data_IF_709225402103
#
_entry.id   IF_709225402103
#
_cell.length_a   1.000
_cell.length_b   1.000
_cell.length_c   1.000
_cell.angle_alpha   90.00
_cell.angle_beta   90.00
_cell.angle_gamma   90.00
#
_symmetry.space_group_name_H-M   'P 1'
#
loop_
_entity.id
_entity.type
_entity.pdbx_description
1 polymer ?
#
# COMPACT_ATOMS: atom_id res chain seq x y z
N UNK A 1 -20.73 4.86 -13.32
CA UNK A 1 -19.91 3.81 -12.45
C UNK A 1 -21.51 4.65 -11.32
N UNK A 2 -21.84 3.46 -11.07
CA UNK A 2 -22.51 3.37 -9.40
C UNK A 2 -21.78 3.74 -8.15
N UNK A 3 -22.61 5.11 -7.85
CA UNK A 3 -21.91 5.25 -6.85
C UNK A 3 -23.41 5.59 -5.45
N UNK A 4 -24.23 5.35 -5.98
CA UNK A 4 -25.76 5.59 -5.37
C UNK A 4 -26.03 3.63 -5.54
N UNK A 5 -26.16 3.16 -4.67
CA UNK A 5 -27.00 1.98 -4.47
C UNK A 5 -28.38 2.35 -4.07
N UNK A 6 -29.69 1.99 -5.12
CA UNK A 6 -30.38 2.09 -4.13
C UNK A 6 -31.07 0.60 -3.48
N UNK A 7 -31.84 0.88 -2.36
CA UNK A 7 -32.53 -0.40 -1.78
C UNK A 7 -32.74 -1.38 -3.00
N UNK A 8 -33.15 -3.20 -2.79
CA UNK A 8 -33.40 -3.39 -3.99
C UNK A 8 -35.11 -3.40 -3.22
N UNK A 9 -36.12 -3.37 -4.70
CA UNK A 9 -37.39 -3.44 -4.56
C UNK A 9 -38.09 -4.67 -4.24
N UNK A 10 -38.55 -4.55 -3.06
CA UNK A 10 -39.52 -5.76 -2.24
C UNK A 10 -40.21 -6.41 -4.12
N UNK A 11 -40.07 -8.00 -4.58
CA UNK A 11 -41.70 -8.17 -5.42
C UNK A 11 -42.57 -8.10 -4.66
N UNK A 12 -43.27 -7.19 -5.55
CA UNK A 12 -44.77 -6.85 -4.45
C UNK A 12 -46.12 -7.96 -4.55
N UNK A 13 -45.43 -9.28 -4.72
CA UNK A 13 -46.40 -10.64 -4.83
C UNK A 13 -46.17 -11.53 -4.51
N UNK A 14 -45.24 -12.28 -3.66
CA UNK A 14 -44.83 -13.49 -3.18
C UNK A 14 -45.54 -13.54 -2.61
N UNK A 15 -46.55 -15.05 -2.24
CA UNK A 15 -47.62 -15.76 -1.21
C UNK A 15 -47.12 -15.54 0.43
N UNK A 16 -47.00 -14.56 1.18
CA UNK A 16 -46.58 -14.78 2.48
C UNK A 16 -46.39 -16.06 3.08
N UNK A 17 -45.40 -16.52 3.51
CA UNK A 17 -44.64 -17.57 4.10
C UNK A 17 -43.95 -18.45 3.33
N UNK A 18 -43.54 -18.21 2.13
CA UNK A 18 -42.61 -19.03 1.46
C UNK A 18 -41.17 -18.60 1.66
N UNK A 19 -41.11 -17.51 2.23
CA UNK A 19 -39.68 -16.85 2.51
C UNK A 19 -39.38 -15.46 1.60
N UNK A 20 -40.05 -15.52 0.61
CA UNK A 20 -39.49 -14.48 -0.77
C UNK A 20 -39.59 -13.50 -0.30
N UNK A 21 -40.40 -12.55 0.99
CA UNK A 21 -40.18 -11.39 1.59
C UNK A 21 -39.71 -11.84 2.52
N UNK A 22 -38.82 -11.87 2.67
CA UNK A 22 -37.54 -11.92 3.31
C UNK A 22 -36.93 -10.67 2.93
N UNK A 23 -37.04 -9.41 3.56
CA UNK A 23 -36.33 -8.36 3.63
C UNK A 23 -35.29 -8.83 4.39
N UNK A 24 -34.35 -8.85 3.28
CA UNK A 24 -33.30 -9.27 3.50
C UNK A 24 -32.66 -8.69 5.56
N UNK A 25 -32.02 -9.92 6.07
CA UNK A 25 -31.53 -9.06 7.73
C UNK A 25 -30.85 -7.39 7.12
N UNK A 26 -29.99 -7.40 6.46
CA UNK A 26 -29.57 -6.34 5.73
C UNK A 26 -30.27 -4.75 5.95
N UNK A 27 -31.93 -5.43 5.77
CA UNK A 27 -32.79 -4.07 5.31
C UNK A 27 -33.24 -3.53 6.79
N UNK A 28 -32.73 -4.56 7.78
CA UNK A 28 -32.57 -3.79 9.51
C UNK A 28 -31.71 -2.56 9.70
N UNK A 29 -30.39 -2.61 8.88
CA UNK A 29 -29.99 -2.00 8.89
C UNK A 29 -30.33 -0.40 9.25
N UNK A 30 -30.99 -0.25 8.29
CA UNK A 30 -32.09 1.33 8.53
C UNK A 30 -31.69 1.93 7.09
N UNK A 31 -31.10 1.80 6.28
CA UNK A 31 -30.90 2.30 4.83
C UNK A 31 -31.55 1.89 3.99
N UNK A 32 -32.12 3.20 3.30
CA UNK A 32 -33.14 3.07 2.06
C UNK A 32 -31.91 2.53 0.67
N UNK A 33 -30.96 3.90 0.60
CA UNK A 33 -30.40 3.74 0.19
C UNK A 33 -28.77 4.22 0.19
N UNK A 34 -27.91 2.84 -0.20
CA UNK A 34 -26.59 3.07 0.16
C UNK A 34 -25.38 3.69 -0.85
N UNK A 35 -23.93 4.24 -0.23
CA UNK A 35 -23.01 4.90 -0.97
C UNK A 35 -22.01 3.64 -1.64
N UNK A 36 -21.46 3.41 -2.64
CA UNK A 36 -20.53 2.54 -3.16
C UNK A 36 -19.01 2.86 -2.61
N UNK A 37 -19.23 3.94 -1.96
CA UNK A 37 -17.81 4.72 -1.73
C UNK A 37 -17.77 4.27 -0.26
N UNK A 38 -18.59 4.03 0.79
CA UNK A 38 -18.53 3.42 1.74
C UNK A 38 -18.79 2.06 2.55
N UNK A 39 -17.82 1.77 2.29
CA UNK A 39 -17.86 0.06 2.65
C UNK A 39 -18.23 -0.19 3.71
N UNK A 40 -18.48 -1.13 4.41
CA UNK A 40 -18.93 -1.47 5.96
C UNK A 40 -18.20 -2.66 6.31
N UNK A 41 -17.19 -3.53 5.49
CA UNK A 41 -16.85 -5.20 5.28
C UNK A 41 -15.86 -5.25 4.04
N UNK A 42 -15.05 -5.97 4.57
CA UNK A 42 -13.58 -6.13 3.05
C UNK A 42 -14.09 -6.88 2.11
N UNK A 43 -15.09 -7.21 1.36
CA UNK A 43 -15.49 -7.62 0.69
C UNK A 43 -16.62 -6.10 -0.13
N UNK A 44 -17.08 -5.42 0.56
CA UNK A 44 -17.38 -3.86 -0.13
C UNK A 44 -15.83 -3.07 -0.35
N UNK A 45 -14.89 -3.00 0.52
CA UNK A 45 -13.73 -1.96 0.43
C UNK A 45 -13.23 -2.66 -0.77
N UNK A 46 -13.21 -4.30 -1.33
CA UNK A 46 -12.91 -3.93 -2.62
C UNK A 46 -13.85 -3.71 -3.41
N UNK A 47 -15.08 -4.30 -3.45
CA UNK A 47 -16.22 -3.48 -4.23
C UNK A 47 -15.94 -1.79 -4.40
N UNK A 48 -15.56 -1.00 -3.32
CA UNK A 48 -15.28 0.08 -3.68
C UNK A 48 -13.58 0.47 -4.45
N UNK A 49 -13.55 0.05 -4.43
CA UNK A 49 -12.03 0.30 -5.77
C UNK A 49 -12.39 0.10 -7.34
N UNK A 50 -13.58 -0.85 -7.43
CA UNK A 50 -14.09 -0.36 -8.67
C UNK A 50 -15.80 -0.73 -8.26
N UNK A 51 -16.11 0.79 -8.23
CA UNK A 51 -17.99 0.30 -8.43
C UNK A 51 -18.86 0.15 -9.04
N UNK A 52 -17.97 -0.32 -10.25
CA UNK A 52 -18.87 -1.16 -11.44
C UNK A 52 -19.32 -2.57 -10.97
N UNK A 53 -18.86 -3.24 -9.91
CA UNK A 53 -18.82 -4.31 -9.28
C UNK A 53 -19.80 -4.02 -7.86
N UNK A 54 -19.85 -3.12 -7.54
CA UNK A 54 -20.95 -2.52 -6.53
C UNK A 54 -21.92 -3.19 -6.40
N UNK A 55 -22.43 -3.82 -5.23
CA UNK A 55 -23.78 -4.42 -4.97
C UNK A 55 -24.44 -4.04 -3.53
N UNK A 56 -25.92 -3.06 -3.51
CA UNK A 56 -26.36 -3.25 -2.72
C UNK A 56 -26.11 -4.50 -1.11
N UNK A 57 -26.14 -4.05 0.10
CA UNK A 57 -25.63 -4.61 1.38
C UNK A 57 -24.23 -4.86 1.58
N UNK A 58 -23.58 -3.80 1.45
CA UNK A 58 -22.21 -4.05 1.87
C UNK A 58 -21.66 -2.65 2.63
N UNK A 59 -22.31 -1.49 2.10
CA UNK A 59 -22.19 -0.34 2.28
C UNK A 59 -22.92 0.45 3.06
N UNK A 60 -22.44 1.65 3.51
CA UNK A 60 -23.30 2.38 4.24
C UNK A 60 -23.77 3.25 3.75
N UNK A 61 -24.77 4.04 4.39
CA UNK A 61 -25.73 5.47 3.77
C UNK A 61 -25.51 6.12 3.03
N UNK A 62 -26.30 6.54 1.86
CA UNK A 62 -26.36 7.17 0.99
C UNK A 62 -27.01 8.73 1.83
N UNK A 63 -25.77 9.91 1.51
CA UNK A 63 -26.10 10.95 2.22
C UNK A 63 -26.42 12.36 1.28
N UNK A 64 -26.84 11.94 -0.01
CA UNK A 64 -27.12 12.62 -1.09
C UNK A 64 -28.11 12.15 -1.95
N UNK A 65 -28.74 10.84 -1.53
CA UNK A 65 -29.67 10.46 -2.24
C UNK A 65 -29.95 10.00 -3.85
N UNK A 66 -28.60 9.74 -4.23
CA UNK A 66 -27.68 10.05 -5.69
C UNK A 66 -27.37 11.02 -5.97
N UNK A 67 -27.34 12.08 -5.88
CA UNK A 67 -26.74 13.28 -6.16
C UNK A 67 -25.38 13.14 -6.03
N UNK A 68 -24.66 12.69 -6.55
CA UNK A 68 -23.41 12.88 -6.42
C UNK A 68 -22.15 13.45 -6.93
N UNK A 69 -22.37 14.48 -7.28
CA UNK A 69 -21.64 15.72 -7.96
C UNK A 69 -21.68 16.69 -6.79
N UNK A 70 -20.75 17.05 -5.82
CA UNK A 70 -20.31 17.84 -5.00
C UNK A 70 -20.68 16.92 -4.11
N UNK A 71 -20.54 15.68 -4.21
CA UNK A 71 -21.06 14.71 -2.61
C UNK A 71 -18.67 14.82 -1.86
N UNK A 72 -19.51 15.29 -0.95
CA UNK A 72 -18.24 15.32 0.21
C UNK A 72 -17.65 13.64 0.83
N UNK A 73 -18.18 12.67 0.36
CA UNK A 73 -17.58 11.55 0.68
C UNK A 73 -17.01 11.21 -0.92
N UNK A 74 -17.19 11.50 -1.92
CA UNK A 74 -16.92 11.83 -3.41
C UNK A 74 -15.38 12.44 -3.17
N UNK A 75 -15.37 13.63 -3.02
CA UNK A 75 -14.72 14.90 -2.69
C UNK A 75 -13.73 14.20 -2.31
N UNK A 76 -13.87 13.90 -0.59
CA UNK A 76 -13.27 12.97 0.31
C UNK A 76 -12.44 11.90 -0.47
N UNK A 77 -12.73 11.22 -1.52
CA UNK A 77 -12.04 10.29 -1.87
C UNK A 77 -10.72 10.37 -2.63
N UNK A 78 -10.84 11.62 -3.20
CA UNK A 78 -9.92 12.13 -4.55
C UNK A 78 -9.39 13.44 -4.11
N UNK A 79 -9.87 13.97 -2.52
CA UNK A 79 -9.17 14.81 -2.44
C UNK A 79 -8.59 14.58 -0.93
N UNK A 80 -8.75 13.66 -0.22
CA UNK A 80 -8.20 12.80 1.14
C UNK A 80 -7.31 12.19 0.45
N UNK A 81 -6.27 11.69 1.33
CA UNK A 81 -5.45 10.04 1.28
C UNK A 81 -5.38 9.65 2.52
N UNK A 82 -5.33 8.42 2.96
CA UNK A 82 -5.23 7.91 4.41
C UNK A 82 -3.60 6.88 4.39
N UNK A 83 -3.15 7.74 4.88
CA UNK A 83 -1.66 7.40 5.12
C UNK A 83 -1.34 5.65 6.06
N UNK A 84 -0.73 5.15 5.29
CA UNK A 84 -0.41 4.21 5.93
C UNK A 84 0.68 4.05 7.09
N UNK A 85 0.93 4.43 8.17
CA UNK A 85 1.90 4.73 8.98
C UNK A 85 3.22 4.24 9.49
N UNK A 86 3.65 3.23 8.37
CA UNK A 86 4.18 2.19 8.52
C UNK A 86 5.37 2.07 7.41
N UNK A 87 6.69 2.22 7.17
CA UNK A 87 7.46 1.78 6.10
C UNK A 87 7.85 -0.24 6.09
N UNK A 88 6.46 -0.77 5.43
CA UNK A 88 6.85 -1.75 5.53
C UNK A 88 6.00 -2.39 4.19
N UNK A 89 6.41 -3.35 3.55
CA UNK A 89 6.41 -3.85 2.20
C UNK A 89 4.70 -4.31 2.10
N UNK A 90 4.24 -4.91 3.34
CA UNK A 90 2.64 -5.15 3.49
C UNK A 90 2.58 -4.98 5.31
N UNK A 91 0.91 -4.54 5.45
CA UNK A 91 0.90 -4.18 6.63
C UNK A 91 -0.75 -5.39 6.76
N UNK A 92 -0.90 -6.04 7.99
CA UNK A 92 -1.97 -6.61 8.32
C UNK A 92 -3.36 -5.34 8.50
N UNK A 93 -4.40 -4.91 8.50
CA UNK A 93 -5.55 -4.59 9.04
C UNK A 93 -6.47 -5.32 9.65
N UNK A 94 -6.35 -5.32 10.83
CA UNK A 94 -7.01 -6.04 12.31
C UNK A 94 -8.45 -5.22 11.95
N UNK A 95 -9.58 -6.31 12.01
CA UNK A 95 -11.14 -5.88 11.90
C UNK A 95 -11.97 -6.04 13.18
N UNK A 96 -11.69 -5.13 14.17
CA UNK A 96 -12.46 -5.25 15.89
C UNK A 96 -13.66 -4.85 15.42
N UNK A 97 -14.48 -5.90 15.86
CA UNK A 97 -15.94 -5.08 16.29
C UNK A 97 -16.17 -4.82 17.43
N UNK A 98 -17.11 -3.64 17.04
CA UNK A 98 -17.33 -2.77 18.28
C UNK A 98 -18.58 -3.39 19.00
N UNK A 99 -18.90 -3.12 19.94
CA UNK A 99 -20.28 -3.65 20.48
C UNK A 99 -20.56 -2.94 21.52
N UNK A 100 -22.16 -1.93 21.71
CA UNK A 100 -22.72 -0.97 22.85
C UNK A 100 -22.34 -1.66 23.77
N UNK A 101 -22.71 -0.93 25.42
CA UNK A 101 -22.32 -1.33 26.30
C UNK A 101 -23.80 -2.22 27.27
N UNK A 102 -24.73 -2.08 26.22
CA UNK A 102 -26.03 -2.92 26.57
C UNK A 102 -26.09 -3.60 25.36
N UNK A 103 -25.52 -3.81 24.40
CA UNK A 103 -25.62 -4.89 23.69
C UNK A 103 -25.66 -6.42 24.08
N UNK A 104 -26.81 -6.65 24.55
CA UNK A 104 -27.13 -8.66 25.07
C UNK A 104 -27.90 -8.83 23.64
N UNK A 105 -27.35 -9.83 22.64
CA UNK A 105 -28.15 -10.23 21.49
C UNK A 105 -27.92 -9.31 20.43
N UNK A 106 -27.62 -8.87 20.07
CA UNK A 106 -27.73 -7.82 18.58
C UNK A 106 -26.06 -7.59 18.10
N UNK A 107 -25.86 -7.49 16.98
CA UNK A 107 -24.51 -7.58 16.13
C UNK A 107 -23.84 -6.09 16.96
N UNK A 108 -22.22 -6.40 16.23
CA UNK A 108 -21.84 -4.96 16.07
C UNK A 108 -22.32 -3.80 15.95
N UNK A 109 -22.29 -2.50 17.08
CA UNK A 109 -22.41 -1.03 16.66
C UNK A 109 -22.01 -0.37 15.49
N UNK A 110 -20.80 -1.12 15.24
CA UNK A 110 -19.16 -0.86 14.22
C UNK A 110 -18.20 -1.71 14.39
N UNK A 111 -17.27 -1.39 13.87
CA UNK A 111 -15.95 -1.43 13.84
C UNK A 111 -14.73 -0.81 13.78
N UNK A 112 -13.23 -0.96 14.37
CA UNK A 112 -12.34 -0.50 14.52
C UNK A 112 -11.74 -1.38 13.57
N UNK A 113 -10.70 -0.84 12.42
CA UNK A 113 -9.80 -0.83 11.82
C UNK A 113 -8.40 -0.68 12.38
N UNK A 114 -7.32 -1.49 12.61
CA UNK A 114 -6.09 -1.90 12.93
C UNK A 114 -4.71 -1.96 12.17
N UNK A 115 -3.96 -0.90 12.22
CA UNK A 115 -3.15 -1.50 11.16
C UNK A 115 -1.86 -1.58 12.08
N UNK A 116 -1.53 -3.26 11.40
CA UNK A 116 -0.29 -4.07 12.05
C UNK A 116 0.75 -4.10 11.62
N UNK A 117 2.19 -4.23 12.13
CA UNK A 117 3.23 -4.55 11.32
C UNK A 117 3.35 -5.97 10.96
N UNK A 118 2.19 -7.32 11.43
CA UNK A 118 2.19 -8.62 11.56
C UNK A 118 1.20 -9.04 12.47
N UNK A 119 0.77 -10.17 12.30
CA UNK A 119 0.31 -10.98 13.13
C UNK A 119 0.64 -10.98 14.43
N UNK A 120 2.03 -10.85 15.12
CA UNK A 120 2.54 -10.95 16.05
C UNK A 120 2.54 -9.80 16.79
N UNK A 121 2.31 -8.66 16.01
CA UNK A 121 2.18 -7.20 16.73
C UNK A 121 0.92 -7.09 17.85
N UNK A 122 1.94 -7.28 18.78
CA UNK A 122 0.88 -6.42 20.40
C UNK A 122 0.97 -5.28 20.57
N UNK A 123 1.04 -4.49 20.19
CA UNK A 123 0.99 -2.97 20.13
C UNK A 123 0.17 -2.33 19.58
N UNK A 124 -0.73 -2.69 18.53
CA UNK A 124 -1.36 -2.24 17.72
C UNK A 124 -2.46 -1.19 18.25
N UNK A 125 -2.79 -1.56 19.74
CA UNK A 125 -4.27 -1.07 20.27
C UNK A 125 -3.40 0.51 20.90
N UNK A 126 -2.61 0.28 20.70
CA UNK A 126 -1.91 1.97 21.12
C UNK A 126 -1.98 3.03 19.93
N UNK A 127 -2.13 2.72 18.54
CA UNK A 127 -2.03 3.33 17.73
C UNK A 127 -3.70 3.87 17.49
N UNK A 128 -4.24 5.06 16.13
CA UNK A 128 -5.48 5.47 15.97
C UNK A 128 -5.88 4.42 14.75
N UNK A 129 -7.33 4.31 15.51
CA UNK A 129 -7.74 3.09 14.68
C UNK A 129 -8.22 3.97 13.12
N UNK A 130 -8.36 2.91 12.30
CA UNK A 130 -9.23 3.63 11.14
C UNK A 130 -10.48 3.35 11.04
N UNK A 131 -11.71 3.77 10.77
CA UNK A 131 -12.81 3.62 10.21
C UNK A 131 -12.44 2.55 7.93
N UNK A 132 -13.80 2.40 7.74
CA UNK A 132 -13.54 1.98 6.65
C UNK A 132 -13.33 2.58 5.54
N UNK A 133 -13.99 3.70 5.87
CA UNK A 133 -14.19 5.21 5.46
C UNK A 133 -12.94 5.80 5.02
N UNK A 134 -11.93 5.73 5.71
CA UNK A 134 -10.44 5.63 5.63
C UNK A 134 -9.58 4.76 4.87
N UNK A 135 -10.25 3.22 5.34
CA UNK A 135 -9.57 2.44 4.35
C UNK A 135 -10.06 2.42 2.87
N UNK A 136 -10.88 2.94 2.67
CA UNK A 136 -11.43 3.25 1.52
C UNK A 136 -10.75 4.14 0.31
N UNK A 137 -9.85 5.06 1.04
CA UNK A 137 -9.15 5.93 0.93
C UNK A 137 -7.44 5.95 0.67
N UNK A 138 -6.78 4.89 0.96
CA UNK A 138 -5.90 4.47 1.06
C UNK A 138 -5.50 3.96 -0.31
N UNK A 139 -4.25 5.20 -0.43
CA UNK A 139 -3.59 5.17 -1.96
C UNK A 139 -2.39 4.41 -2.12
N UNK A 140 -2.45 3.71 -2.87
CA UNK A 140 -0.74 3.25 -3.29
C UNK A 140 -0.55 1.82 -2.87
N UNK A 141 -1.70 1.39 -2.12
CA UNK A 141 -1.73 0.15 -1.59
C UNK A 141 -2.77 -0.68 -2.05
N UNK A 142 -2.71 -1.90 -2.32
CA UNK A 142 -3.69 -2.54 -3.10
C UNK A 142 -4.06 -3.69 -1.71
N UNK A 143 -5.35 -4.01 -1.96
CA UNK A 143 -6.17 -5.57 -1.09
C UNK A 143 -6.16 -6.28 -1.12
N UNK A 144 -5.44 -6.69 -0.39
CA UNK A 144 -5.02 -8.25 -0.01
C UNK A 144 -5.61 -8.91 0.15
N UNK A 145 -5.68 -10.46 0.87
CA UNK A 145 -6.66 -11.67 1.11
C UNK A 145 -6.78 -10.91 2.22
N UNK A 146 -8.55 -11.82 2.58
CA UNK A 146 -8.35 -12.17 3.98
C UNK A 146 -7.50 -12.83 4.75
N UNK A 147 -7.41 -12.50 6.14
CA UNK A 147 -6.51 -12.89 7.37
C UNK A 147 -7.60 -13.09 8.99
N UNK A 148 -7.67 -14.32 8.86
CA UNK A 148 -8.13 -14.87 10.36
C UNK A 148 -7.20 -15.53 10.75
N UNK A 149 -6.81 -15.36 12.77
CA UNK A 149 -6.42 -15.84 13.30
C UNK A 149 -7.14 -15.61 14.79
N UNK A 150 -6.17 -16.29 15.93
CA UNK A 150 -6.98 -16.33 16.99
C UNK A 150 -7.64 -15.29 17.76
N UNK A 151 -7.48 -14.26 16.98
CA UNK A 151 -7.33 -12.69 17.66
C UNK A 151 -8.49 -11.92 16.71
N UNK A 152 -8.87 -12.62 15.64
CA UNK A 152 -10.26 -12.88 14.93
C UNK A 152 -9.86 -12.31 13.51
N UNK A 153 -10.68 -11.27 12.72
CA UNK A 153 -10.59 -11.51 11.42
C UNK A 153 -9.78 -10.29 11.01
N UNK A 154 -9.25 -10.06 9.78
CA UNK A 154 -8.25 -9.00 9.70
C UNK A 154 -7.86 -8.97 7.20
N UNK A 155 -7.40 -8.21 6.96
CA UNK A 155 -6.67 -8.25 5.89
C UNK A 155 -5.68 -7.50 5.49
N UNK A 156 -4.95 -8.18 4.52
CA UNK A 156 -3.51 -7.41 3.93
C UNK A 156 -3.74 -6.15 3.23
N UNK A 157 -2.92 -4.92 3.46
CA UNK A 157 -2.47 -4.18 2.32
C UNK A 157 -1.38 -4.47 2.09
N UNK A 158 -0.82 -4.42 0.60
CA UNK A 158 -0.07 -4.64 0.11
C UNK A 158 0.89 -3.30 -0.61
N UNK A 159 1.80 -3.04 -0.52
CA UNK A 159 2.08 -1.89 -1.15
C UNK A 159 2.57 -1.90 -2.65
N UNK A 160 1.88 -0.68 -3.35
CA UNK A 160 2.12 -0.66 -4.76
C UNK A 160 3.40 0.11 -4.81
N UNK A 161 3.65 0.23 -6.04
CA UNK A 161 4.86 1.47 -6.59
C UNK A 161 4.37 2.78 -7.30
N UNK A 162 3.54 3.39 -6.95
CA UNK A 162 2.60 3.67 -7.65
C UNK A 162 2.95 5.11 -6.66
N UNK A 163 2.91 4.97 -4.99
CA UNK A 163 2.96 6.08 -4.26
C UNK A 163 4.38 5.99 -3.24
N UNK A 164 5.36 7.02 -3.13
CA UNK A 164 7.01 6.61 -2.37
C UNK A 164 6.51 6.42 -1.19
N UNK A 165 7.48 5.63 -0.51
CA UNK A 165 7.42 5.23 1.06
C UNK A 165 7.42 6.07 1.85
N UNK A 166 6.12 6.13 2.81
CA UNK A 166 6.25 7.01 4.20
C UNK A 166 7.30 8.04 4.43
N UNK A 167 7.52 9.00 4.65
CA UNK A 167 9.17 10.21 5.12
C UNK A 167 10.47 9.67 4.47
N UNK A 168 9.87 9.31 3.07
CA UNK A 168 10.91 9.29 1.95
C UNK A 168 10.45 10.25 1.02
N UNK A 169 11.93 11.45 0.88
CA UNK A 169 11.93 12.26 -0.31
C UNK A 169 12.68 11.86 -1.02
N UNK A 170 12.07 12.18 -2.75
CA UNK A 170 12.95 12.08 -3.77
C UNK A 170 12.99 13.62 -4.34
N UNK A 171 14.29 13.18 -4.33
CA UNK A 171 14.89 14.83 -4.99
C UNK A 171 15.58 14.00 -6.23
N UNK A 172 15.34 14.91 -7.34
CA UNK A 172 15.98 14.73 -8.68
C UNK A 172 16.77 16.08 -9.40
N UNK A 173 18.36 15.39 -9.62
CA UNK A 173 19.51 16.49 -10.09
C UNK A 173 19.66 15.92 -11.48
N UNK A 174 19.22 16.46 -12.61
CA UNK A 174 19.27 15.93 -13.90
C UNK A 174 20.32 17.09 -14.62
N UNK A 175 21.85 16.78 -14.94
CA UNK A 175 22.39 17.02 -15.56
C UNK A 175 22.78 16.77 -17.16
N UNK A 176 24.10 17.25 -18.23
CA UNK A 176 23.91 17.09 -19.19
C UNK A 176 24.95 15.47 -19.50
N UNK A 177 25.19 15.38 -18.65
CA UNK A 177 26.05 13.82 -18.59
C UNK A 177 25.24 12.73 -17.66
N UNK A 178 24.47 13.19 -17.12
CA UNK A 178 24.00 12.17 -15.74
C UNK A 178 22.65 12.87 -15.73
N UNK A 179 21.82 11.57 -14.95
CA UNK A 179 20.87 11.86 -13.80
C UNK A 179 21.08 11.21 -12.26
N UNK A 180 20.66 12.37 -11.20
CA UNK A 180 20.40 11.71 -10.02
C UNK A 180 19.79 11.80 -9.43
N UNK A 181 18.61 10.83 -8.54
CA UNK A 181 17.78 10.82 -7.54
C UNK A 181 18.68 10.43 -6.09
N UNK A 182 18.24 11.82 -5.19
CA UNK A 182 18.33 11.41 -4.07
C UNK A 182 17.54 11.25 -3.23
N UNK A 183 17.28 9.82 -2.19
CA UNK A 183 16.54 9.38 -1.02
C UNK A 183 16.51 9.99 0.12
N UNK A 184 16.12 10.63 0.70
CA UNK A 184 16.30 11.29 1.69
C UNK A 184 15.31 10.09 2.90
N UNK A 185 15.47 10.71 4.20
CA UNK A 185 14.60 9.93 5.13
C UNK A 185 14.97 10.43 6.47
N UNK A 186 14.29 11.60 7.15
CA UNK A 186 14.56 12.17 8.38
C UNK A 186 15.81 12.91 7.90
N UNK A 187 15.87 13.66 6.83
CA UNK A 187 16.69 14.66 6.56
C UNK A 187 18.43 14.04 6.09
N UNK A 188 18.16 12.95 6.26
CA UNK A 188 19.33 11.90 5.73
C UNK A 188 19.28 11.50 4.71
N UNK A 189 20.20 11.52 4.35
CA UNK A 189 20.66 10.56 2.22
C UNK A 189 20.80 9.46 2.41
N UNK A 190 19.99 8.49 1.88
CA UNK A 190 20.00 7.28 2.33
C UNK A 190 20.23 6.21 1.22
N UNK A 191 19.84 6.99 0.45
CA UNK A 191 20.36 5.97 -1.26
C UNK A 191 20.42 7.31 -2.27
N UNK A 192 21.45 7.17 -2.88
CA UNK A 192 21.23 7.98 -4.35
C UNK A 192 21.08 6.79 -6.05
N UNK A 193 20.85 6.92 -6.70
CA UNK A 193 20.76 6.88 -7.73
C UNK A 193 20.89 7.46 -8.57
N UNK A 194 22.39 6.60 -9.73
CA UNK A 194 22.81 8.43 -10.52
C UNK A 194 22.79 7.19 -12.00
N UNK A 195 22.31 7.47 -12.86
CA UNK A 195 22.02 7.41 -14.28
C UNK A 195 22.93 7.89 -14.87
N UNK A 196 23.47 7.21 -16.49
CA UNK A 196 24.39 7.93 -17.51
C UNK A 196 23.22 8.51 -18.41
N UNK A 197 24.05 9.72 -18.72
CA UNK A 197 22.92 10.23 -19.58
C UNK A 197 21.24 10.58 -19.14
N UNK A 198 20.63 11.16 -20.02
CA UNK A 198 19.16 11.58 -19.77
C UNK A 198 18.35 10.29 -19.26
N UNK A 199 17.94 10.88 -18.11
CA UNK A 199 17.20 9.97 -17.25
C UNK A 199 15.75 9.27 -17.61
N UNK A 200 15.35 8.04 -17.84
CA UNK A 200 14.85 7.22 -18.48
C UNK A 200 13.71 6.21 -17.69
N UNK A 201 14.02 7.01 -16.24
CA UNK A 201 13.54 5.69 -15.04
C UNK A 201 12.00 6.34 -14.57
N UNK A 202 10.93 5.97 -14.37
CA UNK A 202 10.31 6.13 -14.41
C UNK A 202 9.66 6.06 -12.70
N UNK A 203 8.18 6.75 -12.43
CA UNK A 203 8.03 7.07 -10.70
C UNK A 203 7.94 5.83 -10.62
N UNK A 204 7.33 4.46 -10.79
CA UNK A 204 7.40 3.33 -10.18
C UNK A 204 8.59 2.79 -9.52
N UNK A 205 9.89 2.88 -10.59
CA UNK A 205 10.98 2.31 -9.91
C UNK A 205 11.56 3.11 -8.80
N UNK A 206 11.67 4.70 -8.36
CA UNK A 206 11.87 5.60 -7.77
C UNK A 206 11.30 5.12 -6.67
N UNK A 207 9.97 4.68 -6.68
CA UNK A 207 9.04 4.16 -5.45
C UNK A 207 9.17 3.07 -4.90
N UNK A 208 9.61 2.14 -6.33
CA UNK A 208 10.09 1.03 -5.50
C UNK A 208 11.30 1.01 -4.64
N UNK A 209 12.44 1.33 -4.98
CA UNK A 209 13.76 1.94 -4.19
C UNK A 209 13.11 2.61 -3.12
N UNK A 210 12.49 3.27 -2.94
CA UNK A 210 12.23 4.32 -1.76
C UNK A 210 11.35 3.12 -0.79
N UNK A 211 10.80 2.08 -1.15
CA UNK A 211 9.89 1.45 0.45
C UNK A 211 11.00 0.64 0.71
N UNK A 212 12.59 -0.20 -0.24
CA UNK A 212 13.59 -0.50 0.67
C UNK A 212 14.08 0.21 1.67
N UNK A 213 14.07 1.62 0.97
CA UNK A 213 15.05 2.47 2.25
C UNK A 213 14.74 2.56 3.74
N UNK A 214 15.53 2.45 4.47
CA UNK A 214 15.04 2.46 5.80
C UNK A 214 13.76 3.53 6.47
N UNK A 215 13.62 3.24 7.44
CA UNK A 215 12.73 4.01 8.44
C UNK A 215 13.73 5.17 9.54
N UNK A 216 13.15 6.16 9.69
CA UNK A 216 13.93 7.32 10.81
C UNK A 216 15.20 6.60 11.29
N UNK A 217 14.90 5.29 12.20
CA UNK A 217 15.95 4.71 13.13
C UNK A 217 16.77 4.28 12.82
N UNK A 218 16.89 3.93 11.16
CA UNK A 218 18.58 3.37 10.09
C UNK A 218 18.43 4.92 8.91
N UNK A 219 18.08 6.04 9.60
CA UNK A 219 18.42 6.88 8.54
C UNK A 219 19.50 7.77 9.24
N UNK A 220 20.92 7.55 9.53
CA UNK A 220 21.94 7.74 9.94
C UNK A 220 22.91 7.93 8.88
N UNK A 221 24.28 8.27 9.57
CA UNK A 221 25.32 8.43 8.92
C UNK A 221 26.41 6.90 9.46
N UNK A 222 25.66 5.89 9.83
CA UNK A 222 26.70 5.06 10.59
C UNK A 222 27.23 3.72 9.51
N UNK A 223 27.36 2.56 10.06
CA UNK A 223 27.94 1.30 9.13
C UNK A 223 26.76 1.38 8.59
N UNK A 224 27.19 0.55 7.33
CA UNK A 224 26.32 -0.54 7.08
C UNK A 224 26.60 -1.77 7.52
N UNK A 225 25.25 -2.30 8.05
CA UNK A 225 25.18 -3.84 8.92
C UNK A 225 25.86 -4.72 7.96
N UNK A 226 25.38 -4.92 6.40
CA UNK A 226 25.83 -5.57 5.68
C UNK A 226 27.13 -6.22 5.25
N UNK A 227 27.53 -7.59 5.24
CA UNK A 227 28.88 -8.05 4.67
C UNK A 227 29.59 -7.99 3.43
N UNK A 228 30.62 -7.91 3.01
CA UNK A 228 30.84 -8.54 1.53
C UNK A 228 30.60 -10.32 1.35
N UNK A 229 30.54 -10.99 2.36
CA UNK A 229 30.53 -11.92 2.28
C UNK A 229 28.75 -12.52 1.70
N UNK A 230 27.60 -11.06 2.19
CA UNK A 230 26.40 -11.55 1.62
C UNK A 230 26.35 -11.47 0.46
N UNK A 231 27.63 -10.49 -0.23
CA UNK A 231 27.22 -10.15 -1.71
C UNK A 231 26.31 -10.95 -2.51
N UNK A 232 26.48 -12.02 -2.83
CA UNK A 232 26.18 -13.25 -3.18
C UNK A 232 24.40 -12.90 -3.31
N UNK A 233 23.74 -12.66 -2.10
CA UNK A 233 22.65 -12.68 -1.49
C UNK A 233 21.68 -11.49 -2.26
N UNK A 234 22.46 -10.59 -2.34
CA UNK A 234 22.42 -9.24 -2.54
C UNK A 234 21.99 -8.92 -3.83
N UNK A 235 23.16 -9.71 -4.68
CA UNK A 235 23.43 -9.29 -5.83
C UNK A 235 21.99 -9.61 -7.13
N UNK A 236 21.13 -8.33 -7.99
CA UNK A 236 20.43 -9.64 -8.47
C UNK A 236 20.97 -10.11 -9.97
N UNK A 237 19.69 -10.84 -10.16
CA UNK A 237 20.04 -11.77 -11.11
C UNK A 237 20.58 -10.85 -12.32
N UNK A 238 21.11 -11.35 -13.21
CA UNK A 238 21.66 -10.82 -14.97
C UNK A 238 20.27 -10.63 -15.54
N UNK A 239 19.85 -9.84 -16.43
CA UNK A 239 18.43 -9.73 -17.63
C UNK A 239 19.10 -9.34 -18.86
N UNK A 240 19.08 -9.96 -20.16
CA UNK A 240 19.92 -10.19 -21.20
C UNK A 240 20.72 -9.51 -21.22
N UNK A 241 21.34 -8.56 -21.47
CA UNK A 241 22.99 -8.05 -22.09
C UNK A 241 23.05 -7.29 -20.03
N UNK A 242 22.43 -7.31 -19.22
CA UNK A 242 22.72 -6.49 -18.28
C UNK A 242 23.19 -7.45 -17.27
N UNK A 243 24.43 -7.17 -16.42
CA UNK A 243 24.80 -7.24 -15.48
C UNK A 243 25.07 -6.67 -14.16
N UNK A 244 24.70 -7.19 -12.98
CA UNK A 244 24.64 -6.46 -11.36
C UNK A 244 25.70 -7.16 -11.26
N UNK A 245 26.59 -5.88 -10.29
CA UNK A 245 27.54 -5.91 -9.27
C UNK A 245 27.13 -5.70 -7.83
N UNK A 246 27.70 -6.16 -7.26
CA UNK A 246 27.41 -5.37 -5.45
C UNK A 246 28.17 -5.32 -4.80
N UNK A 247 29.56 -4.01 -4.79
CA UNK A 247 30.16 -3.53 -3.84
C UNK A 247 30.15 -3.28 -2.64
N UNK A 248 30.36 -3.68 -1.17
CA UNK A 248 30.14 -3.66 0.41
C UNK A 248 31.55 -2.86 0.55
N UNK A 249 31.32 -1.46 1.67
CA UNK A 249 32.37 -0.88 1.78
C UNK A 249 31.68 -0.37 3.21
N UNK A 250 32.66 -0.08 4.43
CA UNK A 250 32.39 0.01 5.49
C UNK A 250 30.63 0.74 5.69
N UNK A 251 30.68 2.11 4.87
CA UNK A 251 29.95 3.22 5.32
C UNK A 251 28.29 3.35 4.07
N UNK A 252 28.81 2.42 2.67
CA UNK A 252 27.87 2.20 1.51
C UNK A 252 28.10 1.02 1.35
N UNK A 253 26.52 0.45 0.43
CA UNK A 253 26.63 -0.83 -0.55
C UNK A 253 26.22 0.23 -2.05
N UNK A 254 26.78 -0.27 -3.09
CA UNK A 254 27.18 -0.29 -4.23
C UNK A 254 26.36 -1.20 -5.11
N UNK A 255 25.28 -1.13 -5.34
CA UNK A 255 25.01 -2.06 -6.57
C UNK A 255 24.73 -1.44 -7.82
N UNK A 256 25.47 -2.18 -8.83
CA UNK A 256 26.13 -1.19 -10.12
C UNK A 256 25.15 -1.95 -11.33
N UNK A 257 24.79 -1.43 -12.32
CA UNK A 257 24.20 -2.06 -13.91
C UNK A 257 24.81 -1.49 -14.82
N UNK A 258 25.53 -2.63 -15.56
CA UNK A 258 26.16 -2.42 -16.48
C UNK A 258 26.07 -2.91 -17.46
N UNK A 259 25.69 -2.66 -18.84
CA UNK A 259 25.38 -2.78 -20.18
C UNK A 259 26.97 -3.60 -21.12
N UNK A 260 26.87 -4.99 -21.72
CA UNK A 260 27.95 -5.21 -21.83
C UNK A 260 29.38 -5.18 -21.19
N UNK A 261 30.77 -5.07 -21.24
CA UNK A 261 32.10 -5.03 -20.20
C UNK A 261 32.50 -3.93 -20.00
N UNK A 262 31.67 -2.61 -20.66
CA UNK A 262 32.33 -1.69 -20.08
C UNK A 262 30.89 -0.42 -19.91
N UNK A 263 29.76 -0.39 -20.72
CA UNK A 263 29.35 0.90 -20.18
C UNK A 263 28.24 0.59 -18.68
N UNK A 264 28.39 1.72 -17.38
CA UNK A 264 27.61 2.01 -16.58
C UNK A 264 26.19 2.73 -16.89
N UNK A 265 25.41 1.95 -16.86
CA UNK A 265 24.04 2.23 -16.90
C UNK A 265 23.44 2.82 -15.95
N UNK A 266 23.42 2.55 -14.70
CA UNK A 266 23.10 2.99 -13.16
C UNK A 266 23.86 3.03 -12.25
N UNK A 267 24.02 2.91 -10.92
CA UNK A 267 24.27 3.11 -9.94
C UNK A 267 23.82 3.24 -8.61
N UNK A 268 23.54 2.61 -8.46
CA UNK A 268 22.64 2.39 -6.91
C UNK A 268 23.70 2.61 -5.61
N UNK A 269 23.54 3.54 -4.54
CA UNK A 269 24.59 3.99 -4.04
C UNK A 269 23.38 4.01 -2.56
N UNK A 270 23.57 3.19 -1.64
CA UNK A 270 22.55 3.02 -0.27
C UNK A 270 23.76 3.19 0.65
N UNK A 271 22.94 3.86 1.73
CA UNK A 271 24.04 4.65 3.17
C UNK A 271 22.86 4.92 4.70
N UNK A 272 23.62 4.52 5.56
CA UNK A 272 23.40 4.31 6.71
C UNK A 272 23.16 2.94 7.45
N UNK A 273 22.83 2.49 8.72
CA UNK A 273 22.63 1.70 9.22
C UNK A 273 21.34 0.88 8.93
N UNK A 274 20.60 1.05 8.71
CA UNK A 274 19.27 0.25 8.49
C UNK A 274 19.13 -0.52 7.41
N UNK A 275 20.49 -0.56 6.32
CA UNK A 275 20.29 -1.37 5.24
C UNK A 275 20.13 -3.20 5.53
N UNK A 276 19.62 -3.95 5.97
CA UNK A 276 19.59 -5.16 5.60
C UNK A 276 19.91 -5.64 4.26
N UNK A 277 20.50 -7.29 3.87
CA UNK A 277 20.15 -7.76 2.95
C UNK A 277 19.15 -8.10 1.97
N UNK A 278 17.71 -7.99 2.97
CA UNK A 278 16.56 -7.95 2.31
C UNK A 278 16.51 -7.14 1.46
N UNK A 279 16.74 -5.26 2.15
CA UNK A 279 16.37 -4.11 1.52
C UNK A 279 17.50 -3.86 0.52
N UNK A 280 18.37 -3.97 0.58
CA UNK A 280 19.67 -3.89 -0.41
C UNK A 280 19.20 -4.94 -1.47
N UNK A 281 18.71 -6.14 -1.33
CA UNK A 281 18.32 -6.90 -2.58
C UNK A 281 16.59 -6.48 -3.08
N UNK A 282 15.94 -5.56 -2.36
CA UNK A 282 14.74 -6.03 -2.82
C UNK A 282 14.81 -4.21 -3.47
N UNK A 283 16.08 -3.31 -3.64
CA UNK A 283 16.60 -2.02 -3.84
C UNK A 283 16.91 -2.56 -5.59
N UNK A 284 17.82 -3.41 -5.68
CA UNK A 284 18.35 -4.03 -6.29
C UNK A 284 17.62 -4.98 -7.61
N UNK A 285 16.66 -5.60 -6.97
CA UNK A 285 15.93 -6.28 -8.10
C UNK A 285 14.54 -5.77 -8.96
N UNK A 286 14.31 -4.13 -7.79
CA UNK A 286 13.54 -2.92 -8.46
C UNK A 286 14.04 -2.41 -9.91
N UNK A 287 15.75 -2.21 -9.69
CA UNK A 287 16.53 -2.17 -10.43
C UNK A 287 16.47 -2.82 -11.55
N UNK A 288 16.64 -4.00 -11.08
CA UNK A 288 16.78 -5.01 -12.50
C UNK A 288 15.00 -5.01 -13.62
N UNK A 289 14.47 -5.02 -12.62
CA UNK A 289 12.95 -5.07 -13.28
C UNK A 289 12.72 -3.73 -13.98
N UNK A 290 12.87 -2.97 -13.95
CA UNK A 290 12.85 -1.44 -14.35
C UNK A 290 13.89 -1.83 -16.27
N UNK A 291 14.81 -2.01 -15.85
CA UNK A 291 16.50 -2.33 -16.81
C UNK A 291 15.86 -3.21 -17.92
N UNK A 292 15.30 -4.93 -17.15
CA UNK A 292 14.64 -5.99 -17.88
C UNK A 292 13.40 -5.30 -19.02
N UNK A 293 12.80 -4.35 -18.14
CA UNK A 293 11.42 -3.87 -19.05
C UNK A 293 11.75 -2.68 -20.64
N UNK A 294 13.20 -2.70 -20.54
CA UNK A 294 13.75 -1.32 -21.34
C UNK A 294 14.68 -2.41 -22.55
N UNK A 295 15.59 -3.51 -22.10
CA UNK A 295 15.86 -4.33 -23.40
C UNK A 295 15.17 -5.52 -23.91
N UNK A 296 13.19 -5.92 -23.64
CA UNK A 296 12.84 -6.21 -24.45
C UNK A 296 11.62 -5.16 -25.50
#
# INVERSE_FOLDING_TARGET
>A
MPLHLPAPEAPAAGPDGKGWNRLSLNAHGGFLAQCALRPRRWGALLESQDTRRARWGGFGPCIRRGQCDGCPVREALYGQCTVVPVNAPRVLVRVEPVFARDARFCGPDGYRLWITTGPDDRNYGDRQPWTWDQAARVQGWDIGRMYADEHGEGFWLERTTRVSALGCVITTRARPSFTRHAFRVARCRVASLHCAGECTHDTELLNAISHACPGPEGANEERVPVRWTQVPEMTPQPTGRIRFGVDVRPMTVQVTATEDTRCQMARLTLTGSGWTTERVRAAGEALRAHLADRAN
#
